data_IF_646361846850
#
_entry.id   IF_646361846850
#
_cell.length_a   1.000
_cell.length_b   1.000
_cell.length_c   1.000
_cell.angle_alpha   90.00
_cell.angle_beta   90.00
_cell.angle_gamma   90.00
#
_symmetry.space_group_name_H-M   'P 1'
#
loop_
_entity.id
_entity.type
_entity.pdbx_description
1 polymer ?
#
# COMPACT_ATOMS: atom_id res chain seq x y z
N UNK A 1 -37.44 -19.11 61.35
CA UNK A 1 -36.12 -19.43 61.26
C UNK A 1 -35.10 -18.51 60.08
N UNK A 2 -35.07 -17.02 60.03
CA UNK A 2 -33.76 -16.62 60.18
C UNK A 2 -33.20 -16.50 58.77
N UNK A 3 -33.39 -15.81 57.84
CA UNK A 3 -33.32 -14.08 58.17
C UNK A 3 -32.00 -13.96 58.21
N UNK A 4 -31.27 -12.88 57.03
CA UNK A 4 -30.79 -11.47 56.97
C UNK A 4 -29.99 -11.22 55.64
N UNK A 5 -30.50 -10.71 54.78
CA UNK A 5 -30.65 -8.78 54.99
C UNK A 5 -29.57 -8.11 55.47
N UNK A 6 -28.76 -7.61 54.76
CA UNK A 6 -28.57 -5.62 54.71
C UNK A 6 -27.95 -5.46 53.61
N UNK A 7 -28.32 -3.95 52.86
CA UNK A 7 -28.47 -3.04 53.13
C UNK A 7 -27.42 -2.47 52.69
N UNK A 8 -27.67 -0.84 52.20
CA UNK A 8 -27.62 0.29 51.01
C UNK A 8 -26.81 1.43 52.19
N UNK A 9 -25.68 2.45 52.03
CA UNK A 9 -26.20 3.96 52.24
C UNK A 9 -25.15 4.55 51.96
N UNK A 10 -24.90 5.34 50.19
CA UNK A 10 -25.56 6.54 50.24
C UNK A 10 -24.70 7.44 51.35
N UNK A 11 -24.76 8.97 51.06
CA UNK A 11 -24.30 10.15 51.15
C UNK A 11 -22.80 10.36 51.63
N UNK A 12 -22.09 11.53 51.86
CA UNK A 12 -22.57 12.49 51.66
C UNK A 12 -21.48 13.68 51.25
N UNK A 13 -21.64 14.92 50.23
CA UNK A 13 -21.88 16.11 50.81
C UNK A 13 -20.07 16.84 50.65
N UNK A 14 -19.80 18.04 49.80
CA UNK A 14 -19.25 18.86 49.63
C UNK A 14 -18.60 19.67 50.85
N UNK A 15 -17.29 20.11 51.43
CA UNK A 15 -16.99 21.45 51.93
C UNK A 15 -16.10 21.89 51.52
N UNK A 16 -15.98 23.33 51.51
CA UNK A 16 -15.20 24.44 50.72
C UNK A 16 -13.93 24.90 52.04
N UNK A 17 -12.78 25.04 51.61
CA UNK A 17 -12.11 26.08 51.39
C UNK A 17 -10.53 26.36 50.61
N UNK A 18 -10.27 27.36 50.11
CA UNK A 18 -9.14 28.27 49.71
C UNK A 18 -8.30 27.82 50.74
N UNK A 19 -6.36 27.76 50.65
CA UNK A 19 -5.22 27.99 50.78
C UNK A 19 -4.46 28.50 49.98
N UNK A 20 -4.74 30.00 49.07
CA UNK A 20 -3.17 30.41 48.34
C UNK A 20 -2.09 30.24 49.58
N UNK A 21 -0.80 29.46 49.13
CA UNK A 21 0.40 29.88 49.54
C UNK A 21 1.02 29.88 48.40
N UNK A 22 2.42 30.96 48.61
CA UNK A 22 3.44 31.62 47.59
C UNK A 22 4.45 30.35 47.35
N UNK A 23 5.47 30.79 46.14
CA UNK A 23 6.70 30.80 46.56
C UNK A 23 7.28 29.66 46.46
N UNK A 24 7.69 29.13 45.19
CA UNK A 24 9.32 29.52 45.08
C UNK A 24 9.68 28.32 43.83
N UNK A 25 10.66 29.15 43.23
CA UNK A 25 11.39 29.02 41.41
C UNK A 25 12.04 27.53 41.68
N UNK A 26 11.71 26.43 41.49
CA UNK A 26 12.27 25.06 41.32
C UNK A 26 12.71 24.65 39.81
N UNK A 27 14.27 24.40 39.48
CA UNK A 27 14.50 24.85 38.32
C UNK A 27 14.46 23.61 37.27
N UNK A 28 14.54 23.91 36.12
CA UNK A 28 14.58 23.00 34.78
C UNK A 28 14.50 21.27 35.29
N UNK A 29 13.10 20.85 34.79
CA UNK A 29 13.73 19.22 35.23
C UNK A 29 14.91 18.80 33.73
N UNK A 30 15.32 17.32 33.89
CA UNK A 30 16.69 16.92 33.23
C UNK A 30 15.96 17.24 31.76
N UNK A 31 14.78 16.48 31.31
CA UNK A 31 14.23 17.17 29.92
C UNK A 31 14.43 18.25 28.88
N UNK A 32 14.22 19.46 30.16
CA UNK A 32 14.54 20.85 29.17
C UNK A 32 15.79 20.87 28.59
N UNK A 33 17.18 20.69 29.28
CA UNK A 33 18.30 20.63 28.98
C UNK A 33 19.20 19.96 28.02
N UNK A 34 17.80 18.53 27.93
CA UNK A 34 18.25 17.90 26.56
C UNK A 34 17.89 18.00 25.07
N UNK A 35 16.61 18.97 25.33
CA UNK A 35 16.16 19.79 24.21
C UNK A 35 17.08 20.56 23.83
N UNK A 36 18.01 21.63 24.48
CA UNK A 36 18.51 22.63 24.44
C UNK A 36 20.09 22.23 24.03
N UNK A 37 20.42 21.21 24.30
CA UNK A 37 22.16 20.77 23.85
C UNK A 37 21.95 19.85 22.48
N UNK A 38 20.56 19.37 22.27
CA UNK A 38 20.60 19.03 21.09
C UNK A 38 19.91 20.18 19.83
N UNK A 39 19.49 21.08 20.31
CA UNK A 39 18.76 22.83 19.86
C UNK A 39 20.44 23.38 19.49
N UNK A 40 21.07 23.07 20.39
CA UNK A 40 22.81 23.95 20.32
C UNK A 40 23.64 23.32 19.20
N UNK A 41 23.63 21.78 19.13
CA UNK A 41 24.73 20.90 18.22
C UNK A 41 23.40 21.28 16.71
N UNK A 42 22.39 21.38 16.75
CA UNK A 42 21.61 21.04 15.84
C UNK A 42 21.17 22.85 14.83
N UNK A 43 21.59 23.75 15.65
CA UNK A 43 21.59 24.71 15.49
C UNK A 43 22.47 25.99 14.94
N UNK A 44 23.62 25.69 14.80
CA UNK A 44 25.00 26.62 14.65
C UNK A 44 25.45 26.42 13.26
N UNK A 45 24.38 25.80 12.30
CA UNK A 45 24.54 25.67 10.65
C UNK A 45 23.56 26.22 9.91
N UNK A 46 23.22 27.04 10.37
CA UNK A 46 22.08 27.80 9.50
C UNK A 46 22.71 29.55 9.28
N UNK A 47 23.50 29.60 8.76
CA UNK A 47 24.00 30.75 8.37
C UNK A 47 24.96 30.39 7.18
N UNK A 48 24.51 31.20 6.07
CA UNK A 48 25.38 31.51 4.66
C UNK A 48 25.43 30.20 3.30
N UNK A 49 25.18 31.01 2.57
CA UNK A 49 25.12 30.10 1.46
C UNK A 49 26.78 29.60 0.46
N UNK A 50 26.39 28.33 0.17
CA UNK A 50 27.11 28.13 -1.27
C UNK A 50 27.13 26.39 -1.50
N UNK A 51 26.72 25.68 -2.47
CA UNK A 51 26.62 24.58 -3.07
C UNK A 51 27.93 23.68 -2.76
N UNK A 52 27.63 22.63 -1.34
CA UNK A 52 28.71 21.46 -1.60
C UNK A 52 27.56 20.58 -0.41
N UNK A 53 27.34 19.71 -1.58
CA UNK A 53 26.17 18.45 -0.49
C UNK A 53 27.59 17.64 0.32
N UNK A 54 27.08 17.89 1.26
CA UNK A 54 27.83 17.24 2.80
C UNK A 54 27.51 15.91 2.43
N UNK A 55 27.95 14.80 1.93
CA UNK A 55 27.56 13.58 1.80
C UNK A 55 28.53 13.28 2.91
N UNK A 56 28.13 13.04 4.60
CA UNK A 56 28.57 11.81 6.12
C UNK A 56 28.99 10.75 4.81
N UNK A 57 29.91 10.15 5.39
CA UNK A 57 30.09 8.62 4.59
C UNK A 57 29.17 7.90 5.75
N UNK A 58 28.46 6.82 5.76
CA UNK A 58 27.85 5.57 6.15
C UNK A 58 28.91 5.52 7.42
N UNK A 59 30.46 5.33 7.32
CA UNK A 59 30.96 5.18 8.13
C UNK A 59 31.19 6.45 8.80
N UNK A 60 31.26 7.50 8.62
CA UNK A 60 31.28 8.54 9.86
C UNK A 60 29.94 8.45 10.59
N UNK A 61 28.94 8.14 10.00
CA UNK A 61 27.84 8.61 10.92
C UNK A 61 27.76 7.45 11.89
N UNK A 62 28.27 6.50 12.06
CA UNK A 62 28.43 5.14 12.32
C UNK A 62 29.64 5.56 13.32
N UNK A 63 30.78 5.80 13.21
CA UNK A 63 31.95 6.65 14.30
C UNK A 63 30.97 7.28 15.21
N UNK A 64 30.40 8.56 15.13
CA UNK A 64 29.45 9.56 15.79
C UNK A 64 28.66 9.20 16.81
N UNK A 65 27.63 8.05 16.35
CA UNK A 65 26.91 7.12 17.36
C UNK A 65 27.36 6.40 18.21
N UNK A 66 28.07 5.26 17.50
CA UNK A 66 29.32 4.47 18.75
C UNK A 66 30.13 5.06 19.96
N UNK A 67 30.94 6.41 19.37
CA UNK A 67 31.40 7.46 20.20
C UNK A 67 30.07 8.03 21.16
N UNK A 68 28.93 8.13 20.89
CA UNK A 68 28.12 9.02 21.66
C UNK A 68 27.28 7.87 23.03
N UNK A 69 26.86 6.42 22.18
CA UNK A 69 26.39 5.51 22.88
C UNK A 69 27.55 5.09 24.40
N UNK A 70 29.40 5.15 23.71
CA UNK A 70 30.03 4.61 24.77
C UNK A 70 30.24 5.99 25.58
N UNK A 71 30.26 7.11 25.03
CA UNK A 71 30.03 8.05 26.18
C UNK A 71 29.22 7.92 27.05
N UNK A 72 28.15 8.18 26.42
CA UNK A 72 26.95 7.81 27.45
C UNK A 72 26.81 6.25 28.74
N UNK A 73 27.38 5.56 28.21
CA UNK A 73 27.25 4.33 29.02
C UNK A 73 28.70 4.60 30.24
N UNK A 74 29.77 5.28 29.50
CA UNK A 74 30.72 5.46 30.63
C UNK A 74 30.56 6.51 31.71
N UNK A 75 29.51 7.87 31.26
CA UNK A 75 28.77 8.73 32.04
C UNK A 75 27.77 8.09 32.91
N UNK A 76 26.98 6.89 32.76
CA UNK A 76 26.13 6.52 33.78
C UNK A 76 26.91 5.67 34.95
N UNK A 77 27.76 4.87 34.21
CA UNK A 77 28.62 3.94 35.28
C UNK A 77 29.50 4.99 35.89
N UNK A 78 30.21 6.01 35.84
CA UNK A 78 30.98 7.05 36.49
C UNK A 78 29.70 8.09 37.67
N UNK A 79 28.80 8.15 37.55
CA UNK A 79 27.81 8.86 38.79
C UNK A 79 27.12 7.95 39.38
N UNK A 80 27.60 7.06 39.87
CA UNK A 80 27.34 6.42 41.33
C UNK A 80 28.44 6.45 41.90
N UNK A 81 28.03 7.03 43.14
CA UNK A 81 29.06 7.67 44.07
C UNK A 81 29.74 6.95 44.92
N UNK A 82 31.14 6.65 44.70
CA UNK A 82 31.70 5.64 45.80
C UNK A 82 31.57 6.18 46.88
N UNK A 83 31.29 7.07 47.37
CA UNK A 83 31.44 7.84 48.99
C UNK A 83 30.21 7.76 49.62
N UNK A 84 29.14 6.73 49.20
CA UNK A 84 28.11 6.51 50.07
C UNK A 84 28.01 5.40 50.86
N UNK A 85 29.09 4.51 50.79
CA UNK A 85 29.58 3.33 51.14
C UNK A 85 30.08 3.12 52.58
N UNK A 86 31.01 4.00 52.63
CA UNK A 86 32.18 4.19 54.02
C UNK A 86 32.13 4.67 55.20
N UNK A 87 30.58 5.89 55.38
CA UNK A 87 30.15 6.60 56.45
C UNK A 87 29.24 5.85 57.00
N UNK A 88 28.52 4.72 56.67
CA UNK A 88 27.81 3.51 57.39
C UNK A 88 28.41 2.47 58.34
N UNK A 89 29.30 2.43 57.89
CA UNK A 89 30.43 1.52 58.50
C UNK A 89 30.98 0.80 59.96
N UNK A 90 30.64 2.76 60.38
CA UNK A 90 31.57 2.95 61.89
C UNK A 90 30.49 2.81 62.80
N UNK A 91 28.98 2.75 62.56
CA UNK A 91 28.22 2.96 63.58
C UNK A 91 27.21 2.01 63.81
N UNK A 92 27.47 0.73 63.26
CA UNK A 92 27.24 -0.66 63.50
C UNK A 92 27.78 -1.57 63.81
N UNK A 93 28.39 -1.60 64.97
CA UNK A 93 28.90 -2.67 66.03
C UNK A 93 27.67 -3.48 67.20
N UNK A 94 27.73 -4.32 66.34
CA UNK A 94 26.31 -5.02 67.09
C UNK A 94 24.95 -5.09 66.18
N UNK A 95 24.70 -5.83 65.04
CA UNK A 95 23.69 -6.83 64.35
C UNK A 95 23.36 -7.66 64.80
N UNK A 96 22.20 -8.53 65.39
CA UNK A 96 22.45 -9.77 65.98
C UNK A 96 22.85 -10.48 64.88
N UNK A 97 23.34 -11.67 65.19
CA UNK A 97 23.37 -12.71 63.90
C UNK A 97 22.33 -13.33 62.66
N UNK A 98 21.06 -13.20 63.13
CA UNK A 98 19.84 -13.70 62.71
C UNK A 98 19.66 -12.60 61.58
N UNK A 99 19.69 -10.80 61.98
CA UNK A 99 19.59 -9.87 60.90
C UNK A 99 20.83 -9.88 59.80
N UNK A 100 21.64 -10.36 60.17
CA UNK A 100 23.17 -10.55 59.05
C UNK A 100 22.45 -11.80 57.96
N UNK A 101 22.12 -12.57 58.67
CA UNK A 101 21.93 -14.11 57.77
C UNK A 101 20.68 -14.01 56.91
N UNK A 102 19.82 -12.92 56.94
CA UNK A 102 18.94 -12.71 56.04
C UNK A 102 19.54 -11.30 55.35
N UNK A 103 19.94 -10.55 55.49
CA UNK A 103 20.59 -9.34 54.94
C UNK A 103 21.32 -10.32 53.66
N UNK A 104 22.07 -11.48 54.25
CA UNK A 104 23.18 -12.15 53.03
C UNK A 104 21.77 -12.75 51.87
N UNK A 105 21.32 -13.55 52.41
CA UNK A 105 19.74 -14.47 51.72
C UNK A 105 19.73 -13.19 50.46
N UNK A 106 19.13 -12.12 50.80
CA UNK A 106 18.38 -11.03 50.21
C UNK A 106 18.97 -10.48 49.01
N UNK A 107 20.51 -10.67 49.58
CA UNK A 107 21.35 -10.00 48.60
C UNK A 107 21.62 -11.42 47.51
N UNK A 108 21.88 -12.54 48.11
CA UNK A 108 21.65 -13.57 46.63
C UNK A 108 20.62 -13.86 46.01
N UNK A 109 19.65 -13.99 46.77
CA UNK A 109 18.30 -13.83 45.34
C UNK A 109 18.64 -12.43 44.73
N UNK A 110 18.82 -11.34 44.92
CA UNK A 110 18.70 -9.81 44.31
C UNK A 110 19.83 -10.22 43.31
N UNK A 111 20.94 -10.50 43.81
CA UNK A 111 22.33 -10.95 42.63
C UNK A 111 21.84 -12.11 42.14
N UNK A 112 20.69 -13.31 42.31
CA UNK A 112 20.44 -14.13 41.23
C UNK A 112 19.20 -13.82 39.66
N UNK A 113 18.80 -12.70 40.38
CA UNK A 113 18.00 -12.09 39.48
C UNK A 113 18.46 -11.10 38.43
N UNK A 114 19.71 -10.50 39.03
CA UNK A 114 20.24 -9.34 38.02
C UNK A 114 20.98 -10.07 36.79
N UNK A 115 21.47 -11.70 37.59
CA UNK A 115 22.01 -12.30 36.29
C UNK A 115 21.51 -12.94 35.50
N UNK A 116 20.05 -13.43 35.97
CA UNK A 116 19.12 -13.78 35.08
C UNK A 116 18.56 -12.48 33.96
N UNK A 117 18.46 -11.48 34.46
CA UNK A 117 18.04 -10.55 33.90
C UNK A 117 19.43 -9.95 32.58
N UNK A 118 20.42 -9.84 33.21
CA UNK A 118 21.28 -10.18 31.73
C UNK A 118 21.64 -10.85 30.91
N UNK A 119 21.34 -12.22 31.87
CA UNK A 119 21.27 -13.27 30.33
C UNK A 119 20.39 -12.86 29.79
N UNK A 120 19.26 -12.58 29.89
CA UNK A 120 18.07 -12.17 29.23
C UNK A 120 18.30 -11.23 27.97
N UNK A 121 18.90 -9.68 28.49
CA UNK A 121 19.42 -9.06 27.88
C UNK A 121 19.97 -9.54 26.75
N UNK A 122 21.10 -10.63 27.31
CA UNK A 122 21.81 -10.99 26.09
C UNK A 122 21.17 -11.72 24.99
N UNK A 123 20.41 -12.55 25.34
CA UNK A 123 19.69 -13.41 24.69
C UNK A 123 18.97 -12.13 23.48
N UNK A 124 18.59 -11.17 24.11
CA UNK A 124 17.70 -10.40 22.95
C UNK A 124 18.96 -9.45 22.37
N UNK A 125 19.44 -8.78 22.59
CA UNK A 125 20.97 -8.38 21.35
C UNK A 125 21.12 -9.68 20.64
N UNK A 126 21.30 -10.57 20.98
CA UNK A 126 21.93 -11.58 20.23
C UNK A 126 21.06 -11.76 19.08
N UNK A 127 19.56 -12.23 19.55
CA UNK A 127 18.98 -12.08 18.38
C UNK A 127 18.39 -10.78 17.75
N UNK A 128 18.54 -9.33 17.87
CA UNK A 128 18.48 -8.36 17.08
C UNK A 128 19.50 -8.24 16.40
N UNK A 129 20.95 -8.89 16.50
CA UNK A 129 21.86 -8.83 15.88
C UNK A 129 21.93 -9.73 14.71
N UNK A 130 21.13 -10.53 15.26
CA UNK A 130 20.66 -11.88 14.01
C UNK A 130 19.83 -11.17 12.71
N UNK A 131 18.88 -10.80 13.36
CA UNK A 131 18.04 -10.27 12.27
C UNK A 131 18.42 -8.68 11.62
N UNK A 132 19.14 -8.13 12.46
CA UNK A 132 19.69 -7.43 11.63
C UNK A 132 21.03 -7.73 10.21
N UNK A 133 21.05 -8.75 10.77
CA UNK A 133 22.38 -9.49 9.76
C UNK A 133 21.28 -10.42 8.61
N UNK A 134 20.23 -10.28 8.87
CA UNK A 134 19.13 -10.99 7.95
C UNK A 134 18.83 -10.29 6.71
N UNK A 135 18.18 -8.85 7.78
CA UNK A 135 17.93 -7.80 6.94
C UNK A 135 19.18 -7.15 6.17
N UNK A 136 19.95 -6.99 6.56
CA UNK A 136 21.48 -6.72 5.24
C UNK A 136 21.58 -7.37 4.31
N UNK A 137 21.77 -8.73 4.93
CA UNK A 137 21.76 -9.98 3.41
C UNK A 137 20.73 -9.54 2.58
N UNK A 138 19.19 -9.70 2.92
CA UNK A 138 18.54 -9.32 2.30
C UNK A 138 18.53 -7.99 1.22
N UNK A 139 18.88 -6.76 1.65
CA UNK A 139 19.28 -5.31 0.94
C UNK A 139 20.53 -5.75 0.04
N UNK A 140 22.07 -6.54 0.38
CA UNK A 140 22.50 -6.28 -0.52
C UNK A 140 22.21 -7.51 -1.71
N UNK A 141 21.36 -8.53 -1.54
CA UNK A 141 20.86 -9.11 -2.30
C UNK A 141 19.86 -8.53 -3.60
N UNK A 142 19.03 -7.56 -2.52
CA UNK A 142 17.88 -6.44 -3.50
C UNK A 142 18.49 -5.60 -4.47
N UNK A 143 19.94 -4.95 -4.17
CA UNK A 143 20.97 -3.96 -4.67
C UNK A 143 21.41 -5.00 -5.98
N UNK A 144 21.93 -5.90 -5.81
CA UNK A 144 22.52 -6.81 -6.79
C UNK A 144 21.40 -7.16 -7.86
N UNK A 145 20.64 -7.49 -7.63
CA UNK A 145 18.99 -7.84 -8.48
C UNK A 145 18.90 -6.21 -9.13
N UNK A 146 18.54 -5.22 -8.62
CA UNK A 146 18.57 -4.17 -9.04
C UNK A 146 19.76 -3.35 -9.93
N UNK A 147 20.97 -3.87 -9.96
CA UNK A 147 21.81 -3.49 -10.65
C UNK A 147 21.65 -4.36 -11.86
N UNK A 148 22.10 -5.69 -11.87
CA UNK A 148 21.36 -6.80 -13.08
C UNK A 148 20.28 -6.35 -13.97
N UNK A 149 19.11 -5.93 -13.05
CA UNK A 149 18.09 -5.21 -13.86
C UNK A 149 18.42 -4.15 -15.07
N UNK A 150 19.36 -3.17 -14.34
CA UNK A 150 19.63 -1.81 -14.40
C UNK A 150 20.75 -1.84 -15.92
N UNK A 151 21.67 -2.73 -16.17
CA UNK A 151 22.46 -3.60 -16.98
C UNK A 151 21.71 -4.06 -18.25
N UNK A 152 20.11 -5.25 -17.88
CA UNK A 152 20.02 -5.26 -18.77
C UNK A 152 19.10 -4.50 -19.50
N UNK A 153 18.38 -3.28 -18.65
CA UNK A 153 17.85 -2.14 -19.28
C UNK A 153 18.64 -1.28 -20.29
N UNK A 154 19.95 -1.35 -19.95
CA UNK A 154 21.15 -0.58 -20.58
C UNK A 154 21.20 -1.31 -21.61
N UNK A 155 21.09 -2.70 -21.94
CA UNK A 155 21.26 -3.50 -22.98
C UNK A 155 20.55 -3.45 -24.14
N UNK A 156 19.11 -3.36 -24.02
CA UNK A 156 17.63 -3.27 -24.59
C UNK A 156 17.77 -2.19 -25.29
N UNK A 157 18.49 -0.69 -24.47
CA UNK A 157 18.28 0.35 -25.26
C UNK A 157 19.41 0.77 -26.14
N UNK A 158 20.51 0.01 -26.04
CA UNK A 158 21.53 -0.22 -27.01
C UNK A 158 20.67 -0.73 -28.23
N UNK A 159 20.32 -1.83 -28.27
CA UNK A 159 20.05 -2.84 -29.00
C UNK A 159 19.06 -1.61 -29.96
N UNK A 160 18.09 -0.99 -29.10
CA UNK A 160 16.53 -0.48 -29.73
C UNK A 160 17.57 0.79 -30.72
N UNK A 161 18.87 1.56 -30.11
CA UNK A 161 19.10 2.53 -30.99
C UNK A 161 19.98 1.94 -32.51
N UNK A 162 20.53 0.73 -32.26
CA UNK A 162 21.42 0.12 -33.07
C UNK A 162 19.96 -0.23 -34.39
N UNK A 163 18.87 -1.00 -33.84
CA UNK A 163 17.86 -0.85 -34.83
C UNK A 163 17.49 0.16 -35.51
N UNK A 164 17.33 1.30 -34.97
CA UNK A 164 16.71 2.47 -35.04
C UNK A 164 18.08 3.22 -36.55
N UNK A 165 19.08 3.35 -35.94
CA UNK A 165 20.05 3.84 -37.33
C UNK A 165 20.52 2.53 -38.29
N UNK A 166 19.89 1.22 -38.23
CA UNK A 166 19.82 0.20 -39.32
C UNK A 166 18.29 0.82 -40.34
N UNK A 167 17.39 1.29 -39.45
CA UNK A 167 16.12 1.37 -40.05
C UNK A 167 16.66 3.12 -41.09
N UNK A 168 16.87 4.03 -40.51
CA UNK A 168 17.13 5.00 -41.03
C UNK A 168 18.06 5.09 -42.36
N UNK A 169 19.17 4.28 -42.38
CA UNK A 169 19.67 4.02 -43.72
C UNK A 169 19.34 3.09 -44.48
N UNK A 170 18.12 2.86 -44.61
CA UNK A 170 17.41 2.02 -45.00
C UNK A 170 16.23 2.30 -46.02
N UNK A 171 16.16 3.77 -46.03
CA UNK A 171 15.16 4.68 -46.81
C UNK A 171 15.29 5.26 -47.74
N UNK A 172 16.15 4.78 -48.66
CA UNK A 172 16.39 5.64 -50.40
C UNK A 172 15.18 5.21 -51.58
N UNK A 173 14.15 6.04 -51.74
CA UNK A 173 14.05 6.20 -52.66
C UNK A 173 12.26 7.14 -52.93
N UNK A 174 12.42 8.10 -53.24
CA UNK A 174 10.84 8.54 -53.54
C UNK A 174 10.08 8.38 -54.55
N UNK A 175 9.75 7.13 -54.93
CA UNK A 175 8.52 6.99 -56.21
C UNK A 175 6.77 7.30 -55.59
N UNK A 176 6.40 8.17 -55.16
CA UNK A 176 4.45 7.89 -55.56
C UNK A 176 3.94 7.74 -54.56
N UNK A 177 4.46 7.49 -53.19
CA UNK A 177 3.41 6.46 -52.17
C UNK A 177 2.84 7.60 -50.83
N UNK A 178 2.11 8.45 -51.29
CA UNK A 178 1.08 9.48 -50.44
C UNK A 178 0.40 8.69 -49.47
N UNK A 179 0.09 7.66 -49.57
CA UNK A 179 -0.22 5.99 -48.84
C UNK A 179 0.92 5.33 -47.49
N UNK A 180 1.82 5.95 -47.77
CA UNK A 180 2.56 4.83 -46.94
C UNK A 180 3.59 5.56 -45.86
N UNK A 181 3.26 5.60 -44.64
CA UNK A 181 3.95 5.92 -43.82
C UNK A 181 5.57 5.68 -43.33
N UNK A 182 6.87 6.65 -43.21
CA UNK A 182 8.23 5.77 -43.24
C UNK A 182 8.35 5.00 -41.46
N UNK A 183 7.66 5.19 -40.82
CA UNK A 183 7.68 4.26 -40.06
C UNK A 183 6.70 3.10 -39.38
N UNK A 184 5.48 4.17 -39.57
CA UNK A 184 4.43 3.31 -39.77
C UNK A 184 3.63 2.15 -40.31
N UNK A 185 4.32 1.85 -41.81
CA UNK A 185 4.13 1.03 -42.80
C UNK A 185 2.58 2.16 -43.59
N UNK A 186 1.89 1.26 -44.18
CA UNK A 186 0.65 1.20 -45.15
C UNK A 186 -0.30 1.83 -44.29
N UNK A 187 -0.78 2.96 -44.85
CA UNK A 187 -2.13 3.82 -44.52
C UNK A 187 -3.20 2.74 -44.56
N UNK A 188 -4.10 1.88 -43.26
CA UNK A 188 -5.04 1.43 -43.41
C UNK A 188 -6.57 1.95 -43.78
N UNK A 189 -6.72 3.43 -42.86
CA UNK A 189 -7.78 4.11 -43.13
C UNK A 189 -7.42 5.24 -42.41
N UNK A 190 -8.20 6.37 -43.31
CA UNK A 190 -7.90 7.93 -42.85
C UNK A 190 -9.03 8.60 -42.54
N UNK A 191 -9.63 9.00 -41.20
CA UNK A 191 -10.95 9.04 -40.78
C UNK A 191 -10.83 10.94 -40.20
N UNK A 192 -10.27 11.44 -41.04
CA UNK A 192 -9.58 12.56 -40.98
C UNK A 192 -9.29 13.26 -39.40
N UNK A 193 -10.03 12.82 -38.23
CA UNK A 193 -9.34 13.51 -37.02
C UNK A 193 -8.55 12.24 -36.11
N UNK A 194 -8.29 11.16 -37.31
CA UNK A 194 -7.51 10.25 -36.47
C UNK A 194 -6.70 9.00 -37.85
N UNK A 195 -5.42 8.55 -38.01
CA UNK A 195 -5.05 7.91 -38.92
C UNK A 195 -5.07 6.75 -38.58
N UNK A 196 -5.56 5.38 -39.33
CA UNK A 196 -4.95 4.04 -38.87
C UNK A 196 -3.99 3.41 -39.96
N UNK A 197 -3.06 2.60 -39.33
CA UNK A 197 -2.00 1.99 -39.94
C UNK A 197 -1.66 0.62 -39.18
N UNK A 198 -0.86 -0.25 -40.03
CA UNK A 198 -0.37 -1.30 -39.84
C UNK A 198 1.00 -1.43 -39.66
N UNK A 199 1.87 -1.03 -39.05
CA UNK A 199 3.19 -0.92 -38.14
C UNK A 199 3.68 -2.47 -38.19
N UNK A 200 4.83 -2.84 -38.45
CA UNK A 200 5.52 -4.03 -37.76
C UNK A 200 6.07 -3.88 -36.57
N UNK A 201 6.08 -4.97 -35.80
CA UNK A 201 6.20 -4.87 -34.85
C UNK A 201 7.51 -4.04 -33.94
N UNK A 202 8.61 -4.03 -34.80
CA UNK A 202 9.84 -3.86 -34.84
C UNK A 202 10.44 -2.28 -34.21
N UNK A 203 8.98 -1.42 -35.79
CA UNK A 203 9.28 -0.24 -35.91
C UNK A 203 8.34 0.25 -34.16
N UNK A 204 7.51 -0.20 -34.16
CA UNK A 204 6.46 0.08 -33.22
C UNK A 204 7.17 -0.01 -31.75
N UNK A 205 7.97 -0.92 -31.62
CA UNK A 205 8.90 -1.52 -30.13
C UNK A 205 9.52 0.23 -30.03
N UNK A 206 10.41 0.75 -31.35
CA UNK A 206 11.61 1.48 -30.98
C UNK A 206 10.53 2.99 -31.15
N UNK A 207 9.44 3.23 -30.97
CA UNK A 207 8.75 4.41 -30.98
C UNK A 207 8.93 4.91 -29.34
N UNK A 208 8.87 6.56 -29.26
CA UNK A 208 8.72 6.88 -27.68
C UNK A 208 7.96 6.37 -27.20
N UNK A 209 7.68 6.68 -25.55
CA UNK A 209 6.58 6.64 -24.71
C UNK A 209 5.87 7.91 -24.62
N UNK A 210 4.81 8.43 -24.09
CA UNK A 210 4.57 8.98 -24.02
C UNK A 210 4.93 9.30 -22.26
N UNK A 211 5.26 10.14 -21.43
CA UNK A 211 6.04 10.16 -20.53
C UNK A 211 5.35 10.27 -19.10
N UNK A 212 3.98 10.72 -18.92
CA UNK A 212 3.05 10.66 -18.46
C UNK A 212 2.22 9.62 -18.21
N UNK A 213 2.54 8.61 -19.20
CA UNK A 213 2.31 7.14 -18.94
C UNK A 213 2.18 6.14 -17.67
N UNK A 214 1.43 5.10 -17.18
CA UNK A 214 1.66 4.26 -16.18
C UNK A 214 2.74 3.67 -16.08
N UNK A 215 3.43 3.48 -15.30
CA UNK A 215 5.00 2.67 -14.80
C UNK A 215 4.85 1.75 -15.95
N UNK A 216 5.98 1.44 -16.51
CA UNK A 216 5.99 -0.10 -17.27
C UNK A 216 6.20 -0.95 -16.31
N UNK A 217 5.64 -2.27 -16.41
CA UNK A 217 5.73 -3.50 -15.90
C UNK A 217 5.90 -4.84 -16.32
N UNK A 218 6.93 -5.20 -16.93
CA UNK A 218 7.65 -6.41 -17.03
C UNK A 218 6.34 -7.86 -17.16
N UNK A 219 6.25 -7.90 -16.20
CA UNK A 219 5.34 -8.66 -15.29
C UNK A 219 3.75 -8.38 -15.91
N UNK A 220 3.63 -7.45 -16.32
CA UNK A 220 2.07 -7.22 -16.96
C UNK A 220 2.10 -8.04 -17.98
N UNK A 221 3.29 -7.27 -18.91
CA UNK A 221 3.54 -7.71 -20.63
C UNK A 221 3.85 -8.95 -20.33
N UNK A 222 4.35 -9.50 -20.12
CA UNK A 222 4.53 -11.30 -19.94
C UNK A 222 3.15 -11.70 -20.18
N UNK A 223 2.34 -11.49 -18.68
CA UNK A 223 0.97 -12.14 -18.29
C UNK A 223 0.11 -11.96 -19.90
N UNK A 224 0.15 -10.62 -20.61
CA UNK A 224 -0.80 -10.11 -21.61
C UNK A 224 -0.24 -11.42 -22.77
N UNK A 225 1.15 -11.68 -23.20
CA UNK A 225 2.15 -12.10 -23.96
C UNK A 225 1.73 -14.23 -23.80
N UNK A 226 1.35 -14.58 -22.50
CA UNK A 226 1.06 -15.83 -22.04
C UNK A 226 -0.44 -16.22 -22.56
N UNK A 227 -1.23 -14.79 -21.99
CA UNK A 227 -2.65 -15.04 -22.28
C UNK A 227 -2.48 -15.45 -23.82
N UNK A 228 -1.65 -14.48 -24.14
CA UNK A 228 -2.27 -14.20 -26.12
C UNK A 228 -1.49 -15.26 -26.71
N UNK A 229 -0.04 -16.24 -26.25
CA UNK A 229 -0.37 -17.67 -26.68
C UNK A 229 -1.36 -18.57 -26.48
N UNK A 230 -2.16 -18.41 -26.22
CA UNK A 230 -3.13 -19.71 -25.36
C UNK A 230 -4.80 -19.25 -26.23
N UNK A 231 -4.43 -18.06 -26.66
CA UNK A 231 -5.85 -17.65 -27.89
C UNK A 231 -5.72 -17.54 -29.07
N UNK A 232 -6.59 -18.09 -29.79
CA UNK A 232 -6.56 -18.52 -31.34
C UNK A 232 -7.13 -17.02 -31.72
N UNK A 233 -7.05 -16.10 -31.21
CA UNK A 233 -7.74 -14.67 -31.98
C UNK A 233 -6.82 -13.98 -32.11
N UNK A 234 -7.18 -12.38 -33.17
CA UNK A 234 -6.24 -11.86 -33.18
C UNK A 234 -5.41 -11.18 -31.65
N UNK A 235 -4.42 -10.26 -31.84
CA UNK A 235 -4.38 -9.14 -30.44
C UNK A 235 -5.34 -7.97 -30.71
N UNK A 236 -6.14 -8.62 -29.66
CA UNK A 236 -7.34 -7.58 -29.20
C UNK A 236 -7.10 -6.07 -28.99
N UNK A 237 -7.95 -4.92 -29.67
CA UNK A 237 -7.99 -3.61 -29.32
C UNK A 237 -6.77 -3.21 -30.13
N UNK A 238 -6.68 -1.71 -30.06
CA UNK A 238 -5.94 -0.69 -31.06
C UNK A 238 -4.61 -0.20 -29.51
N UNK A 239 -3.60 -0.11 -30.47
CA UNK A 239 -2.47 1.10 -29.64
C UNK A 239 -2.84 2.39 -30.19
N UNK A 240 -2.43 3.47 -29.49
CA UNK A 240 -3.03 4.72 -29.73
C UNK A 240 -1.34 5.79 -29.68
N UNK A 241 -1.47 5.77 -30.60
CA UNK A 241 -0.21 7.16 -30.96
C UNK A 241 -0.87 9.08 -31.26
N UNK A 242 -0.07 9.45 -30.80
CA UNK A 242 -0.04 11.01 -31.12
C UNK A 242 1.06 11.28 -32.40
N UNK A 243 0.99 11.83 -33.55
CA UNK A 243 1.92 12.77 -33.75
C UNK A 243 1.87 14.03 -33.83
N UNK A 244 2.89 14.82 -33.68
CA UNK A 244 3.51 15.99 -33.47
C UNK A 244 4.58 16.14 -34.41
N UNK A 245 4.40 17.57 -35.33
CA UNK A 245 5.70 17.91 -35.73
C UNK A 245 7.16 18.42 -35.24
N UNK A 246 6.53 18.31 -33.52
CA UNK A 246 7.84 18.82 -33.44
C UNK A 246 8.84 17.49 -32.30
N UNK A 247 7.91 16.97 -32.37
CA UNK A 247 7.89 15.54 -31.42
C UNK A 247 7.62 13.94 -31.52
N UNK A 248 7.45 14.11 -32.85
CA UNK A 248 7.39 12.84 -33.89
C UNK A 248 6.25 11.99 -33.28
N UNK A 249 6.13 10.80 -33.49
CA UNK A 249 5.36 9.82 -32.89
C UNK A 249 5.82 9.26 -31.48
N UNK A 250 4.54 9.06 -30.74
CA UNK A 250 4.30 9.23 -29.31
C UNK A 250 3.38 7.89 -29.11
N UNK A 251 3.56 6.88 -28.49
CA UNK A 251 2.95 5.99 -27.68
C UNK A 251 1.90 6.66 -26.78
N UNK A 252 0.85 6.63 -26.71
CA UNK A 252 -0.10 7.23 -25.89
C UNK A 252 -0.70 6.57 -24.96
N UNK A 253 -1.40 5.03 -25.76
CA UNK A 253 -1.79 4.39 -24.92
C UNK A 253 -1.07 2.55 -25.73
N UNK A 254 -1.45 1.58 -24.46
CA UNK A 254 -1.03 0.18 -24.93
C UNK A 254 0.83 -0.28 -24.67
N UNK A 255 1.47 0.74 -24.06
CA UNK A 255 2.84 0.25 -24.02
C UNK A 255 3.35 -1.22 -23.66
N UNK A 256 2.31 -2.15 -22.58
CA UNK A 256 2.27 -3.44 -22.21
C UNK A 256 1.90 -4.26 -23.40
N UNK A 257 1.05 -3.66 -24.22
CA UNK A 257 0.92 -4.11 -25.62
C UNK A 257 1.96 -4.47 -26.32
N UNK A 258 2.44 -3.43 -26.64
CA UNK A 258 3.61 -3.57 -27.56
C UNK A 258 5.00 -4.23 -26.49
N UNK A 259 4.95 -3.97 -25.56
CA UNK A 259 5.92 -4.53 -25.40
C UNK A 259 5.75 -6.54 -25.17
N UNK A 260 4.39 -6.82 -25.36
CA UNK A 260 4.02 -8.50 -25.23
C UNK A 260 4.31 -8.68 -26.65
N UNK A 261 3.65 -8.01 -27.35
CA UNK A 261 4.20 -8.41 -29.28
C UNK A 261 5.59 -7.92 -29.31
N UNK A 262 6.19 -7.45 -28.99
CA UNK A 262 7.72 -7.69 -28.93
C UNK A 262 8.39 -9.11 -28.44
N UNK A 263 8.19 -9.72 -27.70
CA UNK A 263 8.09 -10.53 -26.73
C UNK A 263 7.46 -11.92 -27.47
N UNK A 264 6.44 -11.75 -27.94
CA UNK A 264 6.06 -12.88 -28.67
C UNK A 264 6.40 -12.67 -30.57
N UNK A 265 7.16 -11.90 -30.95
CA UNK A 265 7.82 -11.98 -32.04
C UNK A 265 9.39 -12.31 -31.92
N UNK A 266 9.60 -12.16 -30.76
CA UNK A 266 11.24 -12.49 -30.70
C UNK A 266 10.82 -14.28 -30.19
N UNK A 267 9.66 -14.83 -29.81
CA UNK A 267 9.63 -16.18 -29.68
C UNK A 267 8.65 -16.81 -31.08
N UNK A 268 9.15 -16.18 -32.09
CA UNK A 268 8.64 -16.58 -33.38
C UNK A 268 7.51 -16.49 -33.57
N UNK A 269 6.68 -15.95 -32.43
CA UNK A 269 4.64 -16.41 -32.81
C UNK A 269 4.21 -15.83 -33.91
N UNK A 270 3.73 -16.65 -35.00
CA UNK A 270 2.57 -15.72 -36.48
C UNK A 270 1.86 -14.61 -35.45
N UNK A 271 1.78 -13.51 -36.82
CA UNK A 271 0.61 -12.89 -36.25
C UNK A 271 0.61 -11.97 -35.40
N UNK A 272 1.97 -11.39 -35.03
CA UNK A 272 2.57 -10.68 -34.53
C UNK A 272 2.74 -9.46 -35.01
N UNK A 273 2.79 -9.36 -36.63
CA UNK A 273 3.10 -8.43 -37.38
C UNK A 273 1.59 -8.00 -38.14
N UNK A 274 1.31 -6.40 -38.42
CA UNK A 274 0.22 -6.18 -38.56
C UNK A 274 -0.84 -5.40 -37.92
N UNK A 275 -0.07 -5.10 -36.91
CA UNK A 275 -0.79 -4.15 -35.30
C UNK A 275 -1.22 -3.45 -35.45
N UNK A 276 -2.63 -3.22 -35.67
CA UNK A 276 -3.46 -2.22 -35.79
C UNK A 276 -3.32 -0.61 -35.06
N UNK A 277 -2.69 0.42 -35.42
CA UNK A 277 -2.54 1.69 -34.74
C UNK A 277 -3.09 2.77 -34.94
N UNK A 278 -3.72 3.42 -34.03
CA UNK A 278 -4.62 4.89 -34.41
C UNK A 278 -3.62 5.81 -33.75
N UNK A 279 -3.23 6.94 -35.14
CA UNK A 279 -2.91 7.89 -34.45
C UNK A 279 -3.47 8.93 -34.88
N UNK A 280 -3.40 10.32 -33.75
CA UNK A 280 -3.95 11.19 -33.98
C UNK A 280 -3.34 12.40 -34.05
N UNK A 281 -3.14 13.02 -35.63
CA UNK A 281 -2.59 14.08 -36.04
C UNK A 281 -2.76 15.38 -34.84
N UNK A 282 -1.68 16.11 -34.95
CA UNK A 282 -1.86 17.30 -33.77
C UNK A 282 -2.20 17.03 -32.63
N UNK A 283 -1.49 16.45 -32.39
CA UNK A 283 -1.57 16.27 -30.35
C UNK A 283 -0.33 17.02 -30.02
N UNK A 284 -0.28 18.09 -29.26
CA UNK A 284 0.40 18.87 -28.37
C UNK A 284 0.64 17.97 -26.93
N UNK A 285 1.14 18.23 -26.29
CA UNK A 285 1.54 17.80 -24.88
C UNK A 285 0.22 17.45 -24.25
N UNK A 286 -1.01 18.52 -24.04
CA UNK A 286 -2.48 18.68 -23.36
C UNK A 286 -3.32 17.73 -23.63
N UNK A 287 -3.22 17.83 -25.50
CA UNK A 287 -4.05 16.96 -26.24
C UNK A 287 -3.61 15.42 -26.33
N UNK A 288 -2.20 14.98 -25.64
CA UNK A 288 -2.01 13.49 -25.21
C UNK A 288 -2.51 13.05 -23.95
N UNK A 289 -2.47 14.36 -23.10
CA UNK A 289 -2.87 13.78 -21.20
C UNK A 289 -4.57 14.11 -21.45
N UNK A 290 -5.39 14.55 -22.65
CA UNK A 290 -6.44 14.68 -22.97
C UNK A 290 -6.88 13.38 -23.11
N UNK A 291 -6.63 12.57 -23.99
CA UNK A 291 -6.41 11.58 -25.34
C UNK A 291 -5.99 10.54 -24.21
N UNK A 292 -5.13 10.62 -23.30
CA UNK A 292 -5.06 9.12 -22.27
C UNK A 292 -6.15 9.52 -21.14
N UNK A 293 -6.53 10.25 -20.94
CA UNK A 293 -7.54 10.57 -19.43
C UNK A 293 -8.71 10.25 -20.17
N UNK A 294 -9.07 10.16 -21.64
CA UNK A 294 -10.66 9.86 -22.05
C UNK A 294 -10.27 8.47 -22.39
N UNK A 295 -9.52 7.90 -22.84
CA UNK A 295 -9.26 6.06 -22.79
C UNK A 295 -9.12 5.14 -21.40
N UNK A 296 -8.60 6.44 -20.40
CA UNK A 296 -8.89 5.65 -19.09
C UNK A 296 -9.97 6.09 -18.60
N UNK A 297 -10.94 6.76 -18.96
CA UNK A 297 -12.48 7.12 -17.94
C UNK A 297 -13.03 5.68 -18.70
N UNK A 298 -12.72 4.78 -19.89
CA UNK A 298 -13.34 3.63 -19.84
C UNK A 298 -13.25 3.03 -18.03
N UNK A 299 -14.18 2.87 -17.40
CA UNK A 299 -14.19 2.05 -16.37
C UNK A 299 -14.31 0.59 -16.63
N UNK A 300 -13.39 -0.52 -15.83
CA UNK A 300 -13.14 -1.75 -16.35
C UNK A 300 -14.98 -2.43 -15.72
N UNK A 301 -15.07 -3.23 -16.73
CA UNK A 301 -16.18 -3.98 -16.51
C UNK A 301 -15.90 -4.73 -15.16
N UNK A 302 -17.26 -4.77 -14.66
CA UNK A 302 -17.16 -5.08 -13.32
C UNK A 302 -17.33 -7.01 -13.35
N UNK A 303 -16.87 -8.07 -12.50
CA UNK A 303 -16.68 -9.33 -12.80
C UNK A 303 -18.13 -9.93 -12.89
N UNK A 304 -19.09 -9.61 -12.14
CA UNK A 304 -20.16 -9.42 -12.38
C UNK A 304 -20.70 -9.45 -13.61
N UNK A 305 -20.38 -8.09 -14.16
CA UNK A 305 -21.07 -8.22 -15.82
C UNK A 305 -20.03 -8.84 -16.86
N UNK A 306 -19.16 -9.57 -16.30
CA UNK A 306 -18.58 -9.62 -17.39
C UNK A 306 -18.72 -11.57 -17.75
N UNK A 307 -19.51 -11.77 -19.23
CA UNK A 307 -19.83 -12.89 -19.79
C UNK A 307 -18.30 -14.22 -19.44
N UNK A 308 -18.91 -15.55 -19.32
CA UNK A 308 -18.10 -16.14 -19.29
C UNK A 308 -17.83 -16.80 -17.35
N UNK A 309 -17.83 -15.65 -16.78
CA UNK A 309 -17.57 -15.57 -15.15
C UNK A 309 -18.54 -16.38 -14.46
N UNK A 310 -19.20 -17.29 -15.14
CA UNK A 310 -20.34 -18.21 -14.26
C UNK A 310 -21.42 -17.21 -13.55
N UNK A 311 -21.65 -15.93 -13.56
CA UNK A 311 -22.60 -15.34 -13.09
C UNK A 311 -23.88 -15.55 -14.20
N UNK A 312 -24.67 -16.50 -13.77
CA UNK A 312 -25.99 -16.75 -14.62
C UNK A 312 -27.02 -15.59 -14.43
N UNK A 313 -28.03 -15.07 -15.51
CA UNK A 313 -28.39 -13.59 -16.04
C UNK A 313 -29.22 -13.76 -14.07
N UNK A 314 -29.83 -14.49 -14.11
CA UNK A 314 -30.81 -14.31 -12.68
C UNK A 314 -29.99 -14.55 -11.91
N UNK A 315 -28.79 -14.46 -11.14
CA UNK A 315 -27.79 -13.84 -10.32
C UNK A 315 -28.13 -12.75 -10.33
N UNK A 316 -27.52 -12.22 -11.87
CA UNK A 316 -27.45 -10.83 -12.22
C UNK A 316 -28.50 -9.76 -11.73
N UNK A 317 -29.69 -10.51 -12.32
CA UNK A 317 -31.05 -9.55 -12.25
C UNK A 317 -30.99 -9.53 -10.23
N UNK A 318 -30.92 -10.89 -9.64
CA UNK A 318 -31.18 -10.57 -8.34
C UNK A 318 -30.29 -9.34 -7.38
N UNK A 319 -29.47 -9.88 -8.00
CA UNK A 319 -27.98 -8.43 -7.68
C UNK A 319 -28.37 -6.88 -7.36
N UNK A 320 -28.97 -6.73 -9.29
CA UNK A 320 -29.16 -5.30 -9.67
C UNK A 320 -30.78 -4.68 -8.88
N UNK A 321 -31.57 -6.37 -8.91
CA UNK A 321 -33.13 -5.69 -8.19
C UNK A 321 -32.68 -5.14 -7.17
N UNK A 322 -31.72 -6.05 -6.14
CA UNK A 322 -31.62 -5.79 -4.41
C UNK A 322 -30.70 -4.61 -4.26
N UNK A 323 -30.06 -4.57 -4.60
CA UNK A 323 -28.91 -3.00 -4.69
C UNK A 323 -29.74 -1.78 -5.37
N UNK A 324 -30.41 -1.55 -6.31
CA UNK A 324 -31.69 -0.92 -6.71
C UNK A 324 -32.14 -0.43 -5.22
N UNK A 325 -32.96 -1.25 -4.29
CA UNK A 325 -33.77 -1.17 -3.64
C UNK A 325 -33.33 -0.54 -2.23
N UNK A 326 -31.32 -0.96 -2.29
CA UNK A 326 -30.99 -0.61 -1.22
C UNK A 326 -30.51 0.58 -1.77
N UNK A 327 -30.38 1.20 -2.65
CA UNK A 327 -30.06 2.74 -2.92
C UNK A 327 -31.20 3.51 -3.03
N UNK A 328 -32.24 3.18 -3.17
CA UNK A 328 -33.17 4.09 -2.98
C UNK A 328 -34.03 4.48 -1.84
N UNK A 329 -33.58 3.17 -0.85
CA UNK A 329 -33.44 3.62 0.84
C UNK A 329 -32.74 4.80 1.32
N UNK A 330 -31.16 4.03 0.99
CA UNK A 330 -30.35 4.90 1.03
C UNK A 330 -29.47 6.18 0.25
N UNK A 331 -30.52 6.55 -0.41
CA UNK A 331 -29.61 8.02 -1.37
C UNK A 331 -28.41 8.35 -1.37
N UNK A 332 -28.57 9.45 -0.25
CA UNK A 332 -27.60 9.88 0.49
C UNK A 332 -26.06 8.85 0.46
N UNK A 333 -26.11 7.71 0.53
CA UNK A 333 -25.26 6.98 0.64
C UNK A 333 -24.13 6.32 -0.07
N UNK A 334 -25.29 6.22 -1.77
CA UNK A 334 -24.99 5.81 -3.00
C UNK A 334 -24.14 6.82 -3.74
N UNK A 335 -23.29 6.71 -4.15
CA UNK A 335 -22.28 7.88 -5.10
C UNK A 335 -22.12 7.31 -6.33
N UNK A 336 -22.35 8.00 -7.31
CA UNK A 336 -22.12 7.40 -9.09
C UNK A 336 -20.41 7.11 -9.21
N UNK A 337 -19.60 7.86 -8.15
CA UNK A 337 -18.35 7.22 -8.74
C UNK A 337 -17.75 6.32 -7.96
N UNK A 338 -17.23 5.19 -8.79
CA UNK A 338 -16.88 4.28 -8.54
C UNK A 338 -15.53 4.27 -7.68
N UNK A 339 -14.63 5.39 -7.30
CA UNK A 339 -14.16 5.98 -6.62
C UNK A 339 -14.28 5.80 -5.26
N UNK A 340 -15.40 6.51 -4.63
CA UNK A 340 -16.41 6.60 -3.69
C UNK A 340 -15.79 6.54 -2.61
N UNK A 341 -15.37 7.92 -1.42
CA UNK A 341 -14.59 7.63 0.11
C UNK A 341 -15.97 6.92 1.10
N UNK A 342 -15.40 6.02 1.83
CA UNK A 342 -16.41 5.51 2.59
C UNK A 342 -16.87 7.16 3.44
N UNK A 343 -18.41 6.63 3.84
CA UNK A 343 -19.05 5.20 4.26
C UNK A 343 -19.48 5.53 2.71
N UNK A 344 -19.61 5.91 1.45
CA UNK A 344 -20.65 5.88 0.11
C UNK A 344 -20.12 4.56 -0.25
N UNK A 345 -20.94 4.20 -0.64
CA UNK A 345 -20.77 3.14 -1.66
C UNK A 345 -21.17 3.15 -2.87
N UNK A 346 -20.68 2.65 -4.38
CA UNK A 346 -21.12 2.74 -5.58
C UNK A 346 -22.26 1.41 -5.76
N UNK A 347 -23.17 1.16 -6.66
CA UNK A 347 -24.36 0.66 -6.92
C UNK A 347 -23.08 -0.70 -7.63
N UNK A 348 -22.46 -0.69 -8.81
CA UNK A 348 -21.49 -1.70 -9.61
C UNK A 348 -20.46 -2.05 -8.77
N UNK A 349 -19.75 -1.16 -8.31
CA UNK A 349 -18.90 -2.04 -7.00
C UNK A 349 -19.67 -2.88 -6.03
N UNK A 350 -20.75 -2.33 -5.22
CA UNK A 350 -21.49 -3.25 -4.16
C UNK A 350 -22.12 -4.45 -4.92
N UNK A 351 -22.64 -4.69 -6.21
CA UNK A 351 -23.13 -5.57 -7.10
C UNK A 351 -21.98 -6.85 -7.06
N UNK A 352 -20.65 -6.21 -7.44
CA UNK A 352 -19.27 -6.34 -7.88
C UNK A 352 -18.97 -7.75 -6.74
N UNK A 353 -19.12 -6.78 -5.17
CA UNK A 353 -18.78 -7.49 -4.24
C UNK A 353 -19.21 -8.49 -3.61
N UNK A 354 -19.98 -8.05 -3.64
CA UNK A 354 -21.26 -9.47 -3.09
C UNK A 354 -21.46 -10.35 -4.13
N UNK A 355 -21.12 -10.47 -5.52
CA UNK A 355 -20.88 -11.82 -6.40
C UNK A 355 -19.21 -12.02 -6.13
N UNK A 356 -18.60 -11.33 -5.92
CA UNK A 356 -17.11 -12.08 -5.40
C UNK A 356 -17.02 -12.41 -4.43
N UNK A 357 -17.54 -11.91 -3.22
CA UNK A 357 -17.70 -12.37 -1.94
C UNK A 357 -18.16 -14.19 -2.17
N UNK A 358 -19.32 -14.69 -2.98
CA UNK A 358 -20.08 -15.41 -3.02
C UNK A 358 -20.99 -16.07 -1.97
N UNK A 359 -21.74 -14.52 -1.63
CA UNK A 359 -22.84 -14.40 -0.14
C UNK A 359 -23.72 -15.19 -1.32
N UNK A 360 -24.50 -15.75 -2.23
CA UNK A 360 -25.82 -15.34 -2.56
C UNK A 360 -25.08 -17.08 -3.04
N UNK A 361 -24.42 -18.04 -2.63
CA UNK A 361 -24.17 -19.38 -3.31
C UNK A 361 -23.94 -20.17 -1.69
N UNK A 362 -23.23 -18.99 -0.80
CA UNK A 362 -23.25 -19.49 0.77
C UNK A 362 -24.33 -19.46 1.54
N UNK A 363 -25.02 -18.54 1.40
CA UNK A 363 -26.64 -18.05 2.23
C UNK A 363 -27.83 -18.87 1.45
N UNK A 364 -27.82 -19.56 -0.29
CA UNK A 364 -28.81 -19.66 -0.57
C UNK A 364 -29.73 -18.80 -0.70
N UNK A 365 -28.96 -17.78 -1.46
CA UNK A 365 -30.15 -16.43 -1.39
C UNK A 365 -30.41 -16.63 -3.62
N UNK A 366 -31.68 -16.93 -3.93
CA UNK A 366 -32.13 -17.24 -4.91
C UNK A 366 -32.81 -16.22 -5.11
N UNK A 367 -33.26 -15.21 -5.16
CA UNK A 367 -34.57 -13.91 -4.90
C UNK A 367 -34.14 -12.58 -4.56
N UNK A 368 -34.42 -11.73 -5.06
CA UNK A 368 -33.77 -10.25 -4.48
C UNK A 368 -34.36 -9.58 -3.12
N UNK A 369 -35.56 -9.78 -3.15
CA UNK A 369 -35.88 -9.65 -1.22
C UNK A 369 -35.32 -10.48 -0.31
N UNK A 370 -34.61 -11.71 -0.92
CA UNK A 370 -34.34 -12.34 0.52
C UNK A 370 -32.75 -11.99 0.64
N UNK A 371 -32.21 -11.26 -0.52
CA UNK A 371 -30.91 -10.68 -0.78
C UNK A 371 -31.22 -9.09 -0.31
N UNK A 372 -31.93 -7.98 -0.22
CA UNK A 372 -32.05 -6.78 0.50
C UNK A 372 -32.38 -7.27 2.17
N UNK A 373 -33.56 -8.20 2.13
CA UNK A 373 -33.19 -8.39 3.88
C UNK A 373 -32.02 -8.76 4.69
N UNK A 374 -31.60 -9.74 3.88
CA UNK A 374 -29.66 -10.43 4.21
C UNK A 374 -29.02 -8.59 4.65
N UNK A 375 -28.76 -8.28 3.79
CA UNK A 375 -27.96 -6.77 3.28
C UNK A 375 -28.57 -6.09 4.68
N UNK A 376 -29.76 -6.04 4.31
CA UNK A 376 -30.33 -5.02 5.61
C UNK A 376 -29.40 -5.47 7.03
N UNK A 377 -30.21 -7.09 7.68
CA UNK A 377 -29.37 -7.55 8.41
C UNK A 377 -28.13 -7.61 9.01
N UNK A 378 -27.52 -7.64 8.00
CA UNK A 378 -25.97 -7.09 7.93
C UNK A 378 -25.43 -5.54 8.43
N UNK A 379 -26.60 -4.77 7.51
CA UNK A 379 -25.93 -2.96 8.06
C UNK A 379 -26.08 -2.78 9.85
N UNK A 380 -27.58 -3.11 10.17
CA UNK A 380 -27.93 -3.80 11.67
C UNK A 380 -26.44 -3.80 12.24
N UNK A 381 -25.96 -5.40 12.16
CA UNK A 381 -24.92 -6.00 12.65
C UNK A 381 -24.08 -4.67 12.74
N UNK A 382 -23.60 -4.35 11.45
CA UNK A 382 -22.34 -3.01 11.69
C UNK A 382 -22.69 -2.05 12.16
N UNK A 383 -23.75 -1.66 12.21
CA UNK A 383 -24.11 -0.65 13.20
C UNK A 383 -23.96 -1.38 14.88
N UNK A 384 -24.47 -2.05 15.08
CA UNK A 384 -23.84 -2.45 16.10
C UNK A 384 -22.28 -3.00 16.98
N UNK A 385 -21.76 -3.18 15.63
CA UNK A 385 -20.10 -3.39 15.82
C UNK A 385 -19.37 -2.36 15.83
N UNK A 386 -20.19 -0.98 15.17
CA UNK A 386 -19.69 0.48 15.19
C UNK A 386 -20.33 0.84 16.73
N UNK A 387 -20.78 1.16 17.41
CA UNK A 387 -21.36 1.19 18.87
C UNK A 387 -20.76 0.73 19.92
N UNK A 388 -19.30 -0.12 19.27
CA UNK A 388 -18.69 -1.12 20.18
C UNK A 388 -17.19 -0.59 19.80
N UNK A 389 -17.13 0.01 19.11
CA UNK A 389 -16.10 0.09 18.77
C UNK A 389 -15.11 -0.46 17.81
N UNK A 390 -15.71 -1.43 17.14
CA UNK A 390 -15.03 -2.79 16.10
C UNK A 390 -15.46 -2.63 14.62
N UNK A 391 -15.29 -0.94 14.41
CA UNK A 391 -15.61 -0.92 13.04
C UNK A 391 -14.21 0.17 12.40
N UNK A 392 -13.55 0.11 11.87
CA UNK A 392 -12.36 0.87 11.39
C UNK A 392 -12.98 1.80 10.01
N UNK A 393 -12.57 2.67 9.64
CA UNK A 393 -12.54 3.93 9.31
C UNK A 393 -12.64 5.38 10.18
N UNK A 394 -12.50 6.07 9.66
CA UNK A 394 -12.33 8.31 10.26
C UNK A 394 -13.56 7.92 11.03
N UNK A 395 -13.34 9.18 11.87
CA UNK A 395 -14.15 9.76 13.07
C UNK A 395 -15.69 10.49 11.55
N UNK A 396 -15.59 10.91 10.73
CA UNK A 396 -16.02 11.42 9.91
C UNK A 396 -16.77 10.61 8.97
N UNK A 397 -16.46 9.77 8.50
CA UNK A 397 -17.30 8.42 7.78
C UNK A 397 -18.14 8.06 8.81
N UNK A 398 -17.78 7.81 9.88
CA UNK A 398 -19.05 7.25 11.39
C UNK A 398 -19.46 7.67 11.57
N UNK A 399 -19.73 9.17 11.70
CA UNK A 399 -20.89 10.09 11.96
C UNK A 399 -21.77 10.51 10.72
N UNK A 400 -20.85 10.20 9.51
CA UNK A 400 -21.93 10.15 8.28
C UNK A 400 -22.65 8.40 8.10
N UNK A 401 -22.10 7.94 8.50
CA UNK A 401 -23.02 6.47 8.78
C UNK A 401 -23.80 5.94 9.57
N UNK A 402 -23.69 6.85 10.74
CA UNK A 402 -24.82 7.02 11.76
C UNK A 402 -26.05 7.73 10.90
N UNK A 403 -25.63 9.28 10.51
CA UNK A 403 -26.89 10.21 10.73
C UNK A 403 -27.22 9.93 9.78
N UNK A 404 -27.05 8.99 8.56
CA UNK A 404 -28.23 8.26 7.10
C UNK A 404 -28.39 6.82 7.48
N UNK A 405 -28.11 6.24 8.91
CA UNK A 405 -28.59 4.69 9.14
C UNK A 405 -27.56 3.64 7.97
N UNK A 406 -26.63 4.10 7.80
CA UNK A 406 -25.60 3.16 6.42
C UNK A 406 -24.41 2.68 7.15
N UNK A 407 -24.24 2.05 7.44
CA UNK A 407 -22.79 0.97 7.76
C UNK A 407 -22.53 0.23 7.24
N UNK A 408 -23.04 -0.82 5.66
CA UNK A 408 -21.99 -1.32 4.87
C UNK A 408 -21.06 -0.83 4.19
N UNK A 409 -21.00 0.55 3.92
CA UNK A 409 -19.76 1.44 3.54
C UNK A 409 -18.83 1.55 4.06
N UNK A 410 -18.34 1.14 5.38
CA UNK A 410 -17.26 1.34 6.38
C UNK A 410 -16.44 0.51 6.01
N UNK A 411 -16.75 -0.87 6.13
CA UNK A 411 -15.71 -2.15 5.97
C UNK A 411 -16.54 -3.12 5.45
N UNK A 412 -15.37 -4.08 4.36
CA UNK A 412 -16.07 -5.41 3.83
C UNK A 412 -15.96 -6.23 4.78
N UNK A 413 -15.91 -6.22 6.27
CA UNK A 413 -15.91 -7.25 6.67
C UNK A 413 -17.25 -8.39 7.09
N UNK A 414 -18.21 -7.54 6.57
CA UNK A 414 -19.31 -8.36 6.69
C UNK A 414 -19.32 -9.09 5.26
N UNK A 415 -18.99 -8.49 3.94
CA UNK A 415 -18.75 -9.72 2.99
C UNK A 415 -18.05 -11.17 3.25
N UNK A 416 -17.50 -11.29 4.52
CA UNK A 416 -16.54 -12.55 4.85
C UNK A 416 -17.90 -13.56 5.63
N UNK A 417 -18.67 -14.60 4.75
CA UNK A 417 -19.70 -14.77 5.22
C UNK A 417 -18.76 -15.87 5.35
N UNK A 418 -18.65 -16.90 6.49
CA UNK A 418 -18.14 -18.28 6.88
C UNK A 418 -19.10 -19.01 6.20
N UNK A 419 -19.11 -20.12 5.30
CA UNK A 419 -20.28 -21.11 4.61
C UNK A 419 -20.57 -21.76 5.74
N UNK A 420 -21.76 -22.18 5.94
CA UNK A 420 -22.38 -23.01 6.91
C UNK A 420 -21.33 -23.92 6.10
N UNK A 421 -20.62 -24.52 7.57
CA UNK A 421 -19.17 -25.71 6.92
C UNK A 421 -20.64 -27.00 7.15
N UNK A 422 -20.39 -27.77 5.78
CA UNK A 422 -21.52 -28.75 6.00
C UNK A 422 -20.52 -29.48 7.34
N UNK A 423 -21.84 -29.18 8.08
CA UNK A 423 -21.76 -29.93 9.44
C UNK A 423 -21.18 -31.13 9.12
N UNK A 424 -20.01 -31.69 9.30
CA UNK A 424 -19.52 -33.32 9.06
C UNK A 424 -20.99 -34.38 9.37
N UNK A 425 -21.62 -34.75 8.51
CA UNK A 425 -22.50 -35.75 9.26
C UNK A 425 -22.02 -36.54 9.94
N UNK A 426 -21.55 -37.00 11.21
CA UNK A 426 -21.23 -37.30 12.32
C UNK A 426 -21.80 -38.66 11.98
N UNK A 427 -21.13 -39.68 11.27
CA UNK A 427 -21.28 -41.13 11.02
C UNK A 427 -21.93 -41.76 12.00
N UNK A 428 -22.92 -41.89 12.73
CA UNK A 428 -23.10 -42.62 13.59
C UNK A 428 -23.14 -43.97 12.49
N UNK A 429 -22.38 -44.42 12.50
CA UNK A 429 -22.68 -46.38 12.61
C UNK A 429 -22.11 -46.79 14.04
#
# INVERSE_FOLDING_TARGET
MLSRTRILLSNSRSFHRHLSVSSESVGSTPKEKYSDEVKRLLGKEAGSSSGSGFKLSLSEWRSNVDSLLTSLLKTTLSTLPSSTLTSTLSSLSYVPKRESDEAHSQLSISQQIANEKIKEIQRKVVKERELREEDRQQLDQAVEEWKAAEEEKNRYQSKLHQLQSQLANSVESPTNSTLHHPILGPLALDLGYKKLYTPSITSLASLPIWSKQRTFRPSRAKKIAQSKMKSKTGMPGCICLTESPQTGLKIVDGQHRVAALAMLNAEGVEGTDNVLVEVFQEGDESFAEGLFTEINRAEPVKFVDMPGNGVSEGKRMVLEEAVSVLKSKYIKMFSTSSRCVSPHVNEDNLRDDIFKSGVLEKRRIGRSEELVRWLEEENEKMGRRLKRGKVEGGERAKAKATEFGFFLGLDDGWLKVKGKGKTKAKAMK
#
